data_IF_930461975550
#
_entry.id   IF_930461975550
#
_cell.length_a   1.000
_cell.length_b   1.000
_cell.length_c   1.000
_cell.angle_alpha   90.00
_cell.angle_beta   90.00
_cell.angle_gamma   90.00
#
_symmetry.space_group_name_H-M   'P 1'
#
loop_
_entity.id
_entity.type
_entity.pdbx_description
1 polymer ?
#
# COMPACT_ATOMS: atom_id res chain seq x y z
N UNK A 1 1.45 22.07 -13.66
CA UNK A 1 1.05 21.05 -12.08
C UNK A 1 0.12 20.02 -12.93
N UNK A 2 0.25 19.18 -13.62
CA UNK A 2 -0.40 18.15 -13.90
C UNK A 2 -1.54 17.66 -12.97
N UNK A 3 -2.49 17.57 -13.30
CA UNK A 3 -4.06 17.05 -12.63
C UNK A 3 -4.33 15.88 -12.58
N UNK A 4 -4.59 15.05 -11.32
CA UNK A 4 -4.79 13.84 -11.54
C UNK A 4 -6.30 13.71 -12.23
N UNK A 5 -6.95 14.63 -12.77
CA UNK A 5 -8.05 14.74 -13.24
C UNK A 5 -8.51 13.66 -14.22
N UNK A 6 -7.45 12.95 -14.78
CA UNK A 6 -7.57 12.26 -16.06
C UNK A 6 -7.38 10.91 -15.76
N UNK A 7 -6.66 10.35 -14.39
CA UNK A 7 -6.32 9.30 -13.63
C UNK A 7 -7.95 8.63 -13.96
N UNK A 8 -9.36 8.89 -13.35
CA UNK A 8 -10.55 7.39 -14.03
C UNK A 8 -10.66 7.53 -15.26
N UNK A 9 -9.81 8.03 -16.33
CA UNK A 9 -10.46 8.08 -17.61
C UNK A 9 -9.29 7.39 -18.15
N UNK A 10 -7.96 6.95 -17.41
CA UNK A 10 -7.02 6.49 -18.02
C UNK A 10 -7.01 4.74 -18.04
N UNK A 11 -6.71 3.74 -19.19
CA UNK A 11 -7.16 2.52 -19.36
C UNK A 11 -6.49 1.31 -18.46
N UNK A 12 -7.00 0.64 -17.79
CA UNK A 12 -6.48 -0.15 -16.98
C UNK A 12 -4.92 -0.96 -16.64
N UNK A 13 -4.63 -1.00 -18.11
CA UNK A 13 -3.36 -1.07 -18.14
C UNK A 13 -2.43 -0.31 -17.72
N UNK A 14 -2.54 1.31 -17.94
CA UNK A 14 -1.50 2.23 -17.46
C UNK A 14 -1.61 2.38 -16.23
N UNK A 15 -3.21 2.52 -15.69
CA UNK A 15 -3.21 2.46 -14.05
C UNK A 15 -2.56 1.27 -13.37
N UNK A 16 -2.36 0.08 -13.67
CA UNK A 16 -1.75 -1.32 -13.45
C UNK A 16 0.15 -0.84 -13.54
N UNK A 17 0.36 -0.76 -14.21
CA UNK A 17 1.93 0.24 -14.56
C UNK A 17 2.22 0.92 -13.51
N UNK A 18 1.63 1.88 -13.01
CA UNK A 18 1.57 2.79 -12.29
C UNK A 18 2.17 2.26 -11.21
N UNK A 19 1.02 1.75 -10.43
CA UNK A 19 1.10 0.81 -9.26
C UNK A 19 1.80 -0.38 -9.47
N UNK A 20 2.25 -0.75 -10.03
CA UNK A 20 3.58 -1.48 -10.11
C UNK A 20 4.93 -0.78 -9.41
N UNK A 21 4.75 0.20 -9.68
CA UNK A 21 6.54 1.07 -9.53
C UNK A 21 5.59 1.83 -8.01
N UNK A 22 5.21 1.67 -7.49
CA UNK A 22 4.43 1.91 -6.14
C UNK A 22 5.10 1.25 -4.89
N UNK A 23 5.33 1.84 -3.96
CA UNK A 23 5.77 0.65 -2.66
C UNK A 23 4.29 0.63 -1.95
N UNK A 24 5.04 -0.51 -1.09
CA UNK A 24 3.59 -0.95 -0.40
C UNK A 24 2.61 -0.36 0.17
N UNK A 25 3.20 0.74 1.06
CA UNK A 25 2.54 1.81 1.65
C UNK A 25 1.51 2.71 0.61
N UNK A 26 2.24 3.34 -0.61
CA UNK A 26 1.28 3.96 -1.41
C UNK A 26 0.24 3.15 -1.93
N UNK A 27 0.60 1.67 -2.43
CA UNK A 27 -0.05 0.58 -2.92
C UNK A 27 -1.13 0.51 -2.31
N UNK A 28 -1.16 0.32 -0.98
CA UNK A 28 -1.89 0.07 0.20
C UNK A 28 -2.89 1.21 0.12
N UNK A 29 -2.81 2.74 0.34
CA UNK A 29 -3.28 4.43 0.49
C UNK A 29 -4.40 3.79 -0.52
N UNK A 30 -3.77 3.38 -2.22
CA UNK A 30 -4.14 3.20 -3.37
C UNK A 30 -5.59 2.19 -3.58
N UNK A 31 -5.38 1.20 -2.69
CA UNK A 31 -6.34 -0.13 -2.64
C UNK A 31 -7.33 1.12 -1.72
N UNK A 32 -7.35 1.90 -0.97
CA UNK A 32 -8.50 2.23 0.03
C UNK A 32 -9.39 3.66 -0.93
N UNK A 33 -8.69 4.16 -2.06
CA UNK A 33 -9.28 4.74 -2.78
C UNK A 33 -10.66 4.78 -3.21
N UNK A 34 -10.82 3.97 -3.83
CA UNK A 34 -12.21 3.42 -4.44
C UNK A 34 -12.08 1.82 -4.67
N UNK A 35 -13.54 1.39 -5.53
CA UNK A 35 -13.56 -0.22 -5.63
C UNK A 35 -12.58 -0.24 -7.20
N UNK A 36 -12.23 0.36 -8.04
CA UNK A 36 -11.65 -0.05 -9.00
C UNK A 36 -9.92 0.15 -8.64
N UNK A 37 -9.69 1.31 -7.77
CA UNK A 37 -8.22 0.95 -7.45
C UNK A 37 -8.03 0.01 -6.28
N UNK A 38 -8.88 -0.33 -5.87
CA UNK A 38 -8.75 -1.45 -4.85
C UNK A 38 -8.55 -2.79 -5.74
N UNK A 39 -9.49 -3.35 -6.86
CA UNK A 39 -9.49 -4.58 -7.72
C UNK A 39 -8.08 -4.43 -8.53
N UNK A 40 -7.21 -3.28 -8.85
CA UNK A 40 -6.30 -3.20 -9.27
C UNK A 40 -4.65 -3.51 -8.45
N UNK A 41 -4.85 -3.10 -7.46
CA UNK A 41 -3.88 -3.48 -6.42
C UNK A 41 -4.31 -4.62 -6.26
N UNK A 42 -5.48 -5.97 -5.59
CA UNK A 42 -5.46 -7.00 -5.85
C UNK A 42 -5.03 -7.81 -6.34
N UNK A 43 -4.65 -7.14 -7.78
CA UNK A 43 -4.33 -8.14 -8.89
C UNK A 43 -2.78 -8.49 -9.53
N UNK A 44 -2.24 -7.40 -7.77
CA UNK A 44 -0.94 -7.40 -8.72
C UNK A 44 -0.03 -8.32 -7.73
N UNK A 45 0.81 -8.87 -7.65
CA UNK A 45 1.91 -9.78 -6.90
C UNK A 45 2.61 -9.37 -6.13
N UNK A 46 2.38 -8.91 -4.78
CA UNK A 46 2.90 -8.48 -3.96
C UNK A 46 4.59 -9.44 -2.67
N UNK A 47 5.30 -9.18 -3.11
CA UNK A 47 6.60 -10.09 -2.80
C UNK A 47 6.91 -9.37 -1.56
N UNK A 48 6.49 -10.50 -0.10
CA UNK A 48 6.65 -9.50 0.99
C UNK A 48 8.22 -10.53 1.52
N UNK A 49 9.31 -9.64 1.52
CA UNK A 49 10.96 -10.07 1.42
C UNK A 49 10.74 -10.22 3.16
N UNK A 50 10.15 -9.48 3.95
CA UNK A 50 10.26 -9.18 5.42
C UNK A 50 9.10 -9.19 6.03
N UNK A 51 8.62 -9.54 7.02
CA UNK A 51 7.13 -9.20 7.80
C UNK A 51 8.18 -8.75 9.48
N UNK A 52 8.09 -7.68 9.79
CA UNK A 52 8.26 -7.00 10.84
C UNK A 52 6.82 -6.95 12.32
N UNK A 53 6.87 -7.81 13.19
CA UNK A 53 5.98 -7.63 14.16
C UNK A 53 6.40 -6.53 15.29
N UNK A 54 6.22 -5.27 14.78
CA UNK A 54 6.66 -4.19 15.56
C UNK A 54 5.64 -4.19 17.14
N UNK A 55 5.79 -4.74 18.08
CA UNK A 55 5.53 -4.93 19.50
C UNK A 55 5.43 -2.94 19.96
N UNK A 56 4.61 -2.40 19.73
CA UNK A 56 4.85 -0.67 20.32
C UNK A 56 4.34 -1.11 21.87
N UNK A 57 5.12 -2.25 22.86
CA UNK A 57 5.08 -1.72 24.19
C UNK A 57 6.50 -1.07 24.05
N UNK A 58 6.07 0.50 24.51
CA UNK A 58 6.87 0.85 25.13
C UNK A 58 6.51 1.12 26.28
N UNK A 59 6.09 0.92 27.35
CA UNK A 59 6.31 1.54 28.68
C UNK A 59 5.44 2.80 28.54
N UNK A 60 3.68 2.81 28.70
CA UNK A 60 2.81 4.10 29.74
C UNK A 60 2.74 3.08 30.82
N UNK A 61 2.86 3.05 31.91
CA UNK A 61 1.70 2.79 32.55
C UNK A 61 0.33 3.12 32.61
N UNK A 62 -0.52 2.29 32.62
CA UNK A 62 -1.84 2.68 32.41
C UNK A 62 -2.85 2.64 31.63
N UNK A 63 -4.11 2.09 31.15
CA UNK A 63 -5.01 2.26 29.85
C UNK A 63 -4.79 1.63 28.61
N UNK A 64 -4.63 0.08 28.88
CA UNK A 64 -5.70 -0.32 27.57
C UNK A 64 -6.14 0.48 26.27
N UNK A 65 -4.98 -0.12 25.59
CA UNK A 65 -5.58 -0.06 24.01
C UNK A 65 -4.16 -0.37 23.26
N UNK A 66 -3.80 -1.81 23.18
CA UNK A 66 -2.35 -2.02 21.66
C UNK A 66 -3.19 -2.01 20.79
N UNK A 67 -2.63 -0.91 20.15
CA UNK A 67 -2.60 -0.61 18.75
C UNK A 67 -1.63 -1.95 18.23
N UNK A 68 -1.62 -2.50 17.86
CA UNK A 68 -0.85 -3.25 16.66
C UNK A 68 -0.45 -2.63 15.60
N UNK A 69 0.79 -2.11 15.08
CA UNK A 69 1.12 -1.60 13.70
C UNK A 69 1.95 -2.42 12.99
N UNK A 70 1.48 -2.74 11.85
CA UNK A 70 2.69 -3.68 11.03
C UNK A 70 3.36 -3.07 9.92
N UNK A 71 4.47 -3.37 10.23
CA UNK A 71 5.52 -2.54 9.46
C UNK A 71 6.01 -3.56 8.00
N UNK A 72 5.45 -2.92 7.05
CA UNK A 72 5.52 -3.78 5.81
C UNK A 72 6.81 -2.84 5.00
N UNK A 73 8.05 -3.97 5.01
CA UNK A 73 9.21 -3.47 4.24
C UNK A 73 8.92 -4.53 2.49
N UNK A 74 8.86 -3.59 1.78
CA UNK A 74 8.82 -4.33 0.46
C UNK A 74 10.21 -3.28 -0.76
N UNK A 75 10.62 -4.67 -1.49
CA UNK A 75 10.95 -3.44 -3.00
C UNK A 75 10.41 -4.17 -3.73
N UNK A 76 10.34 -3.28 -4.39
CA UNK A 76 9.40 -3.40 -6.02
C UNK A 76 11.00 -4.16 -6.82
N UNK A 77 10.64 -4.91 -7.60
CA UNK A 77 11.95 -5.69 -8.49
C UNK A 77 11.67 -5.02 -9.49
N UNK A 78 11.86 -3.68 -9.77
CA UNK A 78 12.34 -3.48 -11.92
C UNK A 78 12.92 -5.11 -12.57
N UNK A 79 12.31 -5.78 -13.00
CA UNK A 79 12.69 -6.41 -14.34
C UNK A 79 12.67 -5.36 -15.57
#
# INVERSE_FOLDING_TARGET
>A
MESFEYWPRLPEELKREVIKNMGFADRYNTRLCASQEMRLVDKLPTHLDNLEFVNLMKHSDNTTSAWRWIKFHSKTLST
#
